data_IF_715984200565
#
_entry.id   IF_715984200565
#
_cell.length_a   1.000
_cell.length_b   1.000
_cell.length_c   1.000
_cell.angle_alpha   90.00
_cell.angle_beta   90.00
_cell.angle_gamma   90.00
#
_symmetry.space_group_name_H-M   'P 1'
#
loop_
_entity.id
_entity.type
_entity.pdbx_description
1 polymer ?
#
# COMPACT_ATOMS: atom_id res chain seq x y z
N UNK A 1 -2.03 3.21 -9.97
CA UNK A 1 -1.20 3.42 -10.91
C UNK A 1 -1.95 4.74 -11.44
N UNK A 2 -0.88 5.72 -11.92
CA UNK A 2 -1.24 6.96 -12.61
C UNK A 2 -0.31 7.03 -13.98
N UNK A 3 -1.27 7.24 -15.02
CA UNK A 3 -0.74 7.30 -16.72
C UNK A 3 -1.17 8.53 -17.18
N UNK A 4 -0.19 9.31 -17.57
CA UNK A 4 -0.49 10.61 -18.35
C UNK A 4 -0.29 10.91 -20.01
N UNK A 5 -0.69 11.08 -21.10
CA UNK A 5 -0.29 11.19 -22.35
C UNK A 5 0.74 11.94 -22.76
N UNK A 6 0.73 13.08 -21.86
CA UNK A 6 1.30 14.53 -21.82
C UNK A 6 1.99 15.13 -20.93
N UNK A 7 3.64 15.16 -21.39
CA UNK A 7 4.00 16.22 -19.80
C UNK A 7 3.20 17.48 -19.82
N UNK A 8 4.04 18.20 -18.37
CA UNK A 8 3.35 19.38 -17.68
C UNK A 8 1.41 18.99 -17.64
N UNK A 9 0.92 17.58 -17.59
CA UNK A 9 -0.44 17.68 -17.24
C UNK A 9 -0.47 18.72 -15.82
N UNK A 10 -1.90 19.17 -15.88
CA UNK A 10 -2.25 20.55 -14.93
C UNK A 10 -2.87 19.55 -13.07
N UNK A 11 -3.28 18.44 -13.36
CA UNK A 11 -3.73 17.25 -12.00
C UNK A 11 -2.44 17.10 -11.65
N UNK A 12 -1.92 16.70 -12.46
CA UNK A 12 -0.20 15.95 -11.91
C UNK A 12 0.22 17.01 -11.33
N UNK A 13 0.21 18.49 -11.63
CA UNK A 13 1.35 19.53 -11.10
C UNK A 13 0.13 19.82 -9.68
N UNK A 14 -0.77 19.98 -9.55
CA UNK A 14 -1.90 20.37 -8.71
C UNK A 14 -1.83 19.26 -7.53
N UNK A 15 -1.67 17.60 -8.06
CA UNK A 15 -1.22 16.87 -6.83
C UNK A 15 0.36 16.98 -6.54
N UNK A 16 0.94 17.28 -6.88
CA UNK A 16 2.39 17.34 -6.45
C UNK A 16 2.57 18.74 -5.76
N UNK A 17 2.00 19.87 -6.02
CA UNK A 17 2.23 21.05 -5.14
C UNK A 17 1.30 20.82 -4.08
N UNK A 18 0.54 19.74 -3.81
CA UNK A 18 0.31 19.01 -2.45
C UNK A 18 1.49 18.77 -1.54
N UNK A 19 2.18 17.84 -2.34
CA UNK A 19 3.32 17.39 -1.36
C UNK A 19 4.16 18.44 -1.39
N UNK A 20 4.77 19.07 -2.57
CA UNK A 20 5.52 20.32 -1.96
C UNK A 20 5.19 21.09 -0.81
N UNK A 21 4.23 21.10 -0.18
CA UNK A 21 3.34 21.82 1.05
C UNK A 21 3.48 21.04 1.64
N UNK A 22 3.54 19.86 1.93
CA UNK A 22 3.31 19.11 2.75
C UNK A 22 4.86 18.81 3.78
N UNK A 23 4.42 19.28 5.31
CA UNK A 23 5.64 18.72 6.00
C UNK A 23 5.39 17.40 6.87
N UNK A 24 6.50 16.25 6.33
CA UNK A 24 6.64 14.88 6.73
C UNK A 24 6.64 15.37 8.64
N UNK A 25 5.53 14.50 9.42
CA UNK A 25 5.54 14.13 10.87
C UNK A 25 5.84 13.14 10.94
N UNK A 26 6.94 12.60 11.68
CA UNK A 26 7.11 11.63 12.06
C UNK A 26 6.05 10.97 12.89
N UNK A 27 5.33 11.80 13.60
CA UNK A 27 4.76 11.01 15.17
C UNK A 27 3.57 10.72 14.68
N UNK A 28 3.27 11.52 13.11
CA UNK A 28 1.78 10.78 12.12
C UNK A 28 2.00 10.58 11.03
N UNK A 29 2.40 9.33 10.80
CA UNK A 29 2.56 8.66 9.08
C UNK A 29 1.23 8.70 8.55
N UNK A 30 -0.13 8.54 8.86
CA UNK A 30 -1.28 8.83 8.50
C UNK A 30 -1.91 9.81 7.76
N UNK A 31 -1.07 11.04 8.02
CA UNK A 31 -1.84 12.62 8.01
C UNK A 31 -2.02 12.42 6.43
N UNK A 32 -0.17 12.46 5.99
CA UNK A 32 -0.26 12.19 4.45
C UNK A 32 0.09 11.12 3.79
N UNK A 33 -0.84 10.48 2.96
CA UNK A 33 -0.71 9.27 2.46
C UNK A 33 -0.89 9.14 0.81
N UNK A 34 -0.54 9.04 0.10
CA UNK A 34 -0.53 8.95 -1.34
C UNK A 34 -1.66 8.47 -1.79
N UNK A 35 -2.99 7.59 -1.31
CA UNK A 35 -4.11 7.47 -1.31
C UNK A 35 -5.05 8.77 -0.91
N UNK A 36 -4.99 9.22 0.26
CA UNK A 36 -5.70 10.57 0.51
C UNK A 36 -5.81 11.50 -0.05
N UNK A 37 -4.28 11.59 -0.60
CA UNK A 37 -3.81 13.07 -1.48
C UNK A 37 -4.65 13.20 -2.60
N UNK A 38 -4.47 11.62 -3.52
CA UNK A 38 -5.06 11.16 -4.74
C UNK A 38 -6.90 11.48 -4.83
N UNK A 39 -7.03 10.78 -3.54
CA UNK A 39 -8.74 11.17 -3.34
C UNK A 39 -9.67 11.84 -3.09
N UNK A 40 -8.90 12.68 -2.49
CA UNK A 40 -9.18 14.37 -1.97
C UNK A 40 -9.46 15.31 -2.83
N UNK A 41 -8.10 14.84 -3.44
CA UNK A 41 -8.33 15.56 -4.72
C UNK A 41 -9.33 15.64 -6.10
N UNK A 42 -9.57 14.25 -6.36
CA UNK A 42 -10.27 13.86 -7.50
C UNK A 42 -11.93 13.73 -6.76
N UNK A 43 -11.99 14.03 -5.46
CA UNK A 43 -12.96 14.26 -5.16
C UNK A 43 -14.08 15.56 -5.18
N UNK A 44 -13.10 16.78 -5.48
CA UNK A 44 -13.28 17.87 -5.52
C UNK A 44 -13.60 17.98 -7.22
N UNK A 45 -13.34 17.12 -7.74
CA UNK A 45 -13.54 17.20 -9.67
C UNK A 45 -14.43 16.00 -9.25
N UNK A 46 -15.83 15.51 -8.64
CA UNK A 46 -16.41 14.73 -8.89
C UNK A 46 -16.43 13.46 -8.92
N UNK A 47 -15.32 12.66 -7.84
CA UNK A 47 -15.10 11.11 -7.61
C UNK A 47 -16.30 11.46 -6.73
N UNK A 48 -16.87 9.83 -7.20
CA UNK A 48 -17.99 9.10 -6.23
C UNK A 48 -16.99 7.61 -5.40
N UNK A 49 -17.17 8.09 -3.84
CA UNK A 49 -16.56 6.32 -3.66
C UNK A 49 -17.32 5.48 -3.87
N UNK A 50 -17.30 5.19 -5.26
CA UNK A 50 -18.00 3.77 -5.78
C UNK A 50 -16.96 2.85 -5.99
N UNK A 51 -17.34 1.52 -5.87
CA UNK A 51 -16.07 0.70 -7.05
C UNK A 51 -15.89 0.18 -8.27
N UNK A 52 -16.54 1.37 -9.23
CA UNK A 52 -17.02 1.00 -10.27
C UNK A 52 -15.70 1.63 -11.36
N UNK A 53 -15.77 2.03 -11.60
CA UNK A 53 -14.41 2.91 -13.06
C UNK A 53 -15.41 3.90 -13.03
N UNK A 54 -14.83 5.19 -13.82
CA UNK A 54 -15.74 6.70 -13.55
C UNK A 54 -14.97 7.12 -14.56
N UNK A 55 -15.44 8.50 -15.01
CA UNK A 55 -14.75 9.42 -16.15
C UNK A 55 -15.21 10.69 -15.81
N UNK A 56 -14.57 11.30 -14.85
CA UNK A 56 -14.79 12.73 -14.72
C UNK A 56 -14.25 14.01 -15.78
N UNK A 57 -14.46 14.99 -15.07
CA UNK A 57 -14.08 15.93 -16.29
C UNK A 57 -12.76 16.17 -17.04
N UNK A 58 -12.74 16.57 -18.21
CA UNK A 58 -10.90 16.70 -18.57
C UNK A 58 -10.42 15.51 -18.80
N UNK A 59 -11.28 14.31 -19.29
CA UNK A 59 -10.65 12.91 -19.78
C UNK A 59 -10.10 12.28 -18.71
N UNK A 60 -10.31 12.59 -17.25
CA UNK A 60 -10.26 11.87 -16.37
C UNK A 60 -10.38 10.21 -16.21
N UNK A 61 -10.00 9.22 -16.50
CA UNK A 61 -10.58 8.11 -16.01
C UNK A 61 -9.72 7.23 -15.37
N UNK A 62 -11.06 6.92 -13.94
CA UNK A 62 -10.39 6.31 -13.04
C UNK A 62 -11.11 4.62 -12.99
N UNK A 63 -10.12 3.95 -13.18
CA UNK A 63 -10.71 2.72 -13.45
C UNK A 63 -10.70 2.15 -11.79
N UNK A 64 -12.11 1.23 -11.36
CA UNK A 64 -12.08 0.08 -10.83
C UNK A 64 -10.85 -0.93 -10.30
N UNK A 65 -11.09 -1.58 -9.00
CA UNK A 65 -9.46 -2.14 -8.77
C UNK A 65 -9.13 -3.05 -9.45
N UNK A 66 -10.30 -3.75 -10.10
CA UNK A 66 -10.03 -5.54 -11.07
C UNK A 66 -8.92 -5.32 -12.30
N UNK A 67 -8.92 -3.78 -12.51
CA UNK A 67 -7.97 -2.95 -13.85
C UNK A 67 -6.52 -3.30 -13.21
N UNK A 68 -5.76 -3.11 -12.18
CA UNK A 68 -4.64 -2.47 -11.98
C UNK A 68 -4.25 -3.39 -10.10
N UNK A 69 -5.01 -3.86 -9.39
CA UNK A 69 -4.63 -4.12 -8.46
C UNK A 69 -5.63 -5.48 -7.68
N UNK A 70 -6.11 -6.57 -8.58
CA UNK A 70 -7.09 -7.56 -8.58
C UNK A 70 -6.22 -8.46 -6.91
N UNK A 71 -5.06 -8.52 -7.11
CA UNK A 71 -4.27 -8.93 -5.70
C UNK A 71 -4.69 -8.30 -4.17
N UNK A 72 -5.20 -8.64 -3.61
CA UNK A 72 -4.87 -8.25 -2.06
C UNK A 72 -3.45 -9.06 -1.33
N UNK A 73 -3.13 -8.29 -0.77
CA UNK A 73 -1.34 -8.48 -0.31
C UNK A 73 -1.65 -9.49 0.93
N UNK A 74 -2.68 -10.14 1.56
CA UNK A 74 -2.74 -11.27 2.71
C UNK A 74 -3.59 -12.25 1.52
N UNK A 75 -3.78 -11.85 0.10
CA UNK A 75 -4.44 -12.86 -0.98
C UNK A 75 -6.07 -13.63 -0.37
N UNK A 76 -6.92 -12.81 0.68
CA UNK A 76 -7.88 -12.72 0.67
C UNK A 76 -9.27 -12.07 0.06
N UNK A 77 -9.03 -11.25 -1.03
CA UNK A 77 -9.46 -10.82 -1.54
C UNK A 77 -8.76 -10.94 -2.90
N UNK A 78 -9.27 -11.71 -4.12
CA UNK A 78 -8.54 -11.38 -4.76
C UNK A 78 -9.71 -11.38 -6.00
N UNK A 79 -9.75 -10.53 -7.30
CA UNK A 79 -10.61 -9.66 -8.38
C UNK A 79 -10.39 -9.75 -9.45
N UNK A 80 -9.65 -11.26 -10.08
CA UNK A 80 -9.44 -10.92 -11.50
C UNK A 80 -10.64 -11.57 -12.40
N UNK A 81 -10.55 -10.30 -13.61
CA UNK A 81 -11.56 -10.15 -14.36
C UNK A 81 -11.15 -9.97 -15.78
N UNK A 82 -11.66 -10.39 -16.82
CA UNK A 82 -11.26 -9.96 -18.28
C UNK A 82 -10.46 -8.64 -18.69
N UNK A 83 -11.23 -7.32 -17.40
CA UNK A 83 -10.29 -6.43 -17.42
C UNK A 83 -9.13 -6.11 -16.91
N UNK A 84 -8.69 -7.56 -16.02
CA UNK A 84 -6.89 -7.27 -15.40
C UNK A 84 -6.04 -7.26 -16.50
N UNK A 85 -5.46 -5.51 -16.28
CA UNK A 85 -4.36 -5.32 -17.08
C UNK A 85 -3.05 -5.61 -15.97
N UNK A 86 -3.03 -4.91 -14.91
CA UNK A 86 -2.07 -5.78 -14.17
C UNK A 86 -1.98 -5.93 -12.83
N UNK A 87 -1.13 -6.97 -12.42
CA UNK A 87 -1.26 -7.89 -11.42
C UNK A 87 0.28 -7.07 -10.26
N UNK A 88 -0.42 -6.91 -9.06
CA UNK A 88 0.93 -6.22 -8.62
C UNK A 88 1.41 -7.95 -7.43
N UNK A 89 2.36 -8.16 -8.31
CA UNK A 89 3.00 -9.47 -7.26
C UNK A 89 3.81 -8.79 -6.00
N UNK A 90 3.36 -8.25 -4.53
CA UNK A 90 3.86 -7.89 -3.84
C UNK A 90 4.44 -8.85 -2.91
N UNK A 91 5.91 -9.50 -3.00
CA UNK A 91 6.45 -10.42 -2.56
C UNK A 91 7.27 -10.14 -0.93
N UNK A 92 7.69 -9.03 -1.07
CA UNK A 92 8.00 -8.50 -0.07
C UNK A 92 9.10 -8.95 0.45
N UNK A 93 10.20 -9.48 -1.04
CA UNK A 93 11.72 -9.70 -0.74
C UNK A 93 12.40 -9.17 -0.01
N UNK A 94 12.66 -7.78 0.31
CA UNK A 94 13.14 -6.90 0.76
C UNK A 94 13.23 -6.82 2.38
N UNK A 95 12.27 -7.39 2.86
CA UNK A 95 11.63 -7.22 4.60
C UNK A 95 12.84 -8.40 5.32
N UNK A 96 12.80 -7.90 6.54
CA UNK A 96 13.53 -8.91 7.40
C UNK A 96 12.75 -10.35 7.33
N UNK A 97 13.65 -11.46 7.91
CA UNK A 97 13.29 -12.67 8.22
C UNK A 97 12.36 -12.37 8.76
N UNK A 98 12.19 -12.34 10.57
CA UNK A 98 10.98 -11.77 11.25
C UNK A 98 9.75 -11.00 10.61
N UNK A 99 10.03 -9.86 9.91
CA UNK A 99 8.87 -9.68 8.86
C UNK A 99 8.01 -10.82 7.83
N UNK A 100 9.36 -11.50 7.34
CA UNK A 100 8.92 -12.24 6.10
C UNK A 100 8.02 -13.56 6.76
N UNK A 101 8.52 -14.41 8.12
CA UNK A 101 7.56 -15.16 9.20
C UNK A 101 6.07 -14.36 9.17
N UNK A 102 5.85 -12.97 9.68
CA UNK A 102 4.80 -12.55 9.58
C UNK A 102 3.71 -12.48 8.36
N UNK A 103 4.49 -11.67 7.15
CA UNK A 103 3.71 -12.22 6.04
C UNK A 103 3.58 -13.25 5.73
N UNK A 104 4.23 -14.45 6.05
CA UNK A 104 3.30 -15.59 5.82
C UNK A 104 2.15 -15.85 6.54
N UNK A 105 2.63 -15.69 8.14
CA UNK A 105 1.46 -16.09 9.19
C UNK A 105 0.49 -15.30 8.49
N UNK A 106 -0.01 -14.16 8.00
CA UNK A 106 -0.95 -13.34 7.71
C UNK A 106 -1.44 -14.12 6.44
N UNK A 107 -0.46 -14.31 5.45
CA UNK A 107 -1.25 -15.07 4.17
C UNK A 107 -1.65 -16.59 4.29
N UNK A 108 -1.12 -16.99 5.48
CA UNK A 108 -2.18 -18.74 5.59
C UNK A 108 -3.23 -18.25 6.60
N UNK A 109 -3.29 -17.28 7.13
CA UNK A 109 -4.79 -16.98 7.99
C UNK A 109 -4.68 -17.68 9.26
N UNK A 110 -3.24 -17.61 9.87
CA UNK A 110 -2.65 -18.05 11.05
C UNK A 110 -2.44 -16.67 11.46
N UNK A 111 -2.78 -15.79 11.77
CA UNK A 111 -2.13 -14.67 12.49
C UNK A 111 -2.09 -14.77 13.73
N UNK A 112 -3.47 -15.54 14.25
CA UNK A 112 -3.42 -15.67 15.65
C UNK A 112 -1.99 -16.27 16.48
N UNK A 113 -1.40 -17.17 15.49
CA UNK A 113 -0.28 -18.07 16.21
C UNK A 113 1.48 -16.98 15.03
N UNK A 114 0.86 -15.87 14.82
CA UNK A 114 1.88 -15.05 14.52
C UNK A 114 2.72 -14.36 16.00
N UNK A 115 1.45 -13.76 16.56
CA UNK A 115 2.27 -13.39 18.43
C UNK A 115 3.14 -13.84 18.84
N UNK A 116 2.35 -15.08 19.43
CA UNK A 116 3.80 -16.05 20.02
C UNK A 116 4.59 -16.50 19.62
N UNK A 117 4.47 -16.77 17.72
CA UNK A 117 6.29 -16.59 17.28
C UNK A 117 6.85 -15.97 17.55
N UNK A 118 6.47 -14.08 16.97
CA UNK A 118 7.02 -12.67 17.54
C UNK A 118 7.46 -12.73 19.14
N UNK A 119 7.15 -12.88 19.63
CA UNK A 119 7.07 -13.10 21.38
C UNK A 119 8.34 -14.38 21.26
N UNK A 120 8.31 -15.53 21.15
CA UNK A 120 9.40 -16.61 20.83
C UNK A 120 10.88 -16.07 19.81
N UNK A 121 10.54 -15.35 18.90
CA UNK A 121 11.94 -14.88 18.66
C UNK A 121 12.80 -13.71 18.89
N UNK A 122 11.52 -12.74 19.22
CA UNK A 122 12.17 -11.62 20.59
C UNK A 122 13.09 -11.92 21.78
N UNK A 123 12.39 -12.73 22.66
CA UNK A 123 13.20 -13.82 23.65
C UNK A 123 14.55 -14.30 22.94
N UNK A 124 14.44 -15.17 21.97
CA UNK A 124 15.59 -15.29 21.50
C UNK A 124 16.88 -14.53 20.91
N UNK A 125 16.50 -13.62 20.69
CA UNK A 125 17.41 -12.17 19.97
C UNK A 125 17.49 -11.57 21.17
N UNK A 126 16.76 -11.58 22.09
CA UNK A 126 17.13 -10.64 23.44
C UNK A 126 18.29 -11.61 24.00
N UNK A 127 17.88 -12.66 24.42
CA UNK A 127 19.24 -13.71 24.89
C UNK A 127 20.24 -13.70 24.09
N UNK A 128 20.07 -14.13 22.70
CA UNK A 128 21.73 -13.82 21.86
C UNK A 128 22.33 -12.40 21.56
N UNK A 129 21.58 -11.36 22.11
CA UNK A 129 22.18 -9.80 22.46
C UNK A 129 22.72 -9.81 23.64
N UNK A 130 22.39 -10.71 24.86
CA UNK A 130 23.33 -10.89 26.23
C UNK A 130 24.31 -11.14 26.34
N UNK A 131 24.29 -12.71 25.29
CA UNK A 131 25.82 -13.52 24.78
C UNK A 131 26.45 -12.66 23.92
N UNK A 132 26.05 -12.07 23.37
CA UNK A 132 27.26 -11.42 22.53
C UNK A 132 27.86 -10.24 23.64
N UNK A 133 27.19 -9.36 24.04
CA UNK A 133 27.87 -8.81 24.55
C UNK A 133 28.55 -8.72 26.01
N UNK A 134 28.69 -10.13 26.15
CA UNK A 134 29.26 -10.71 27.24
C UNK A 134 30.88 -11.35 26.64
N UNK A 135 31.25 -10.96 25.57
CA UNK A 135 32.44 -11.57 24.87
C UNK A 135 32.63 -9.81 24.73
#
# INVERSE_FOLDING_TARGET
MIGVKKAKNKHIKKILDVYKKAKFNPNDLYSITSPKVLTNYFEKLGLEKKSESQVLEDDIHIYSRDYFNPKSYDGLDEQYSENTCIIHHFDASWTAIDEKVAIWFVRHHMGSLAKPTFKFFDFARRVKRKIIKKK
#
